data_IF_990802704455
#
_entry.id   IF_990802704455
#
_cell.length_a   1.000
_cell.length_b   1.000
_cell.length_c   1.000
_cell.angle_alpha   90.00
_cell.angle_beta   90.00
_cell.angle_gamma   90.00
#
_symmetry.space_group_name_H-M   'P 1'
#
loop_
_entity.id
_entity.type
_entity.pdbx_description
1 polymer ?
#
# COMPACT_ATOMS: atom_id res chain seq x y z
N UNK A 1 1.13 13.49 21.93
CA UNK A 1 0.36 12.72 22.64
C UNK A 1 -0.73 11.41 21.77
N UNK A 2 -0.68 10.41 22.30
CA UNK A 2 -1.03 9.40 21.54
C UNK A 2 -2.64 9.08 22.11
N UNK A 3 -3.43 9.39 20.89
CA UNK A 3 -4.72 8.24 21.43
C UNK A 3 -5.51 7.68 21.44
N UNK A 4 -4.61 6.58 20.56
CA UNK A 4 -4.43 5.08 20.53
C UNK A 4 -3.75 4.40 21.38
N UNK A 5 -3.73 3.51 22.86
CA UNK A 5 -2.84 3.29 23.42
C UNK A 5 -2.84 1.80 23.22
N UNK A 6 -2.06 1.17 23.64
CA UNK A 6 -1.92 -0.70 23.87
C UNK A 6 -2.97 -1.11 24.64
N UNK A 7 -3.75 -0.76 26.05
CA UNK A 7 -4.44 -0.88 26.80
C UNK A 7 -6.18 -0.99 25.84
N UNK A 8 -6.43 0.23 25.05
CA UNK A 8 -7.10 0.30 24.56
C UNK A 8 -7.62 -0.74 23.22
N UNK A 9 -6.27 -1.33 22.52
CA UNK A 9 -6.61 -2.26 21.65
C UNK A 9 -6.34 -4.04 22.06
N UNK A 10 -5.74 -4.00 23.33
CA UNK A 10 -6.36 -5.24 23.99
C UNK A 10 -7.26 -5.48 24.67
N UNK A 11 -8.52 -4.91 25.06
CA UNK A 11 -9.67 -4.84 25.41
C UNK A 11 -10.26 -4.90 24.13
N UNK A 12 -10.00 -4.42 22.86
CA UNK A 12 -10.82 -4.61 21.66
C UNK A 12 -10.64 -6.29 20.77
N UNK A 13 -9.39 -6.72 21.21
CA UNK A 13 -8.99 -7.90 20.32
C UNK A 13 -9.54 -9.28 21.33
N UNK A 14 -9.56 -8.71 22.57
CA UNK A 14 -10.37 -9.64 23.37
C UNK A 14 -12.11 -10.05 23.49
N UNK A 15 -12.65 -9.06 22.80
CA UNK A 15 -14.12 -9.07 22.28
C UNK A 15 -14.31 -9.55 20.44
N UNK A 16 -12.97 -9.38 20.07
CA UNK A 16 -12.87 -9.70 18.57
C UNK A 16 -12.63 -11.45 18.56
N UNK A 17 -12.17 -12.04 19.27
CA UNK A 17 -11.92 -13.03 19.84
C UNK A 17 -10.46 -13.57 18.89
N UNK A 18 -9.10 -12.38 19.10
CA UNK A 18 -8.40 -12.52 18.83
C UNK A 18 -8.01 -12.26 17.47
N UNK A 19 -9.29 -12.06 16.21
CA UNK A 19 -9.18 -11.61 15.25
C UNK A 19 -8.04 -10.77 14.69
N UNK A 20 -7.26 -10.85 13.67
CA UNK A 20 -6.58 -10.16 12.83
C UNK A 20 -6.93 -8.33 12.94
N UNK A 21 -6.35 -7.56 13.31
CA UNK A 21 -6.48 -6.17 13.44
C UNK A 21 -5.91 -5.47 12.58
N UNK A 22 -5.88 -4.92 11.25
CA UNK A 22 -5.14 -3.69 10.15
C UNK A 22 -5.64 -2.67 11.06
N UNK A 23 -4.56 -2.09 11.85
CA UNK A 23 -4.50 -0.15 11.91
C UNK A 23 -3.57 0.76 11.19
N UNK A 24 -4.06 1.22 10.71
CA UNK A 24 -3.54 2.47 9.66
C UNK A 24 -3.34 3.93 10.24
N UNK A 25 -2.40 4.75 10.55
CA UNK A 25 -2.01 5.54 10.95
C UNK A 25 -1.66 6.50 10.27
N UNK A 26 -2.21 7.82 9.45
CA UNK A 26 -1.90 8.52 8.45
C UNK A 26 -2.28 10.01 9.26
N UNK A 27 -1.47 9.93 10.44
CA UNK A 27 -1.34 11.34 11.15
C UNK A 27 0.07 11.97 11.90
N UNK A 28 0.44 13.00 11.55
CA UNK A 28 1.43 14.21 11.57
C UNK A 28 0.52 15.14 12.88
N UNK A 29 1.34 14.86 14.10
CA UNK A 29 2.17 14.00 14.53
C UNK A 29 1.20 12.40 14.56
N UNK A 30 1.89 11.35 15.10
CA UNK A 30 0.93 10.12 14.50
C UNK A 30 -0.02 9.63 16.09
N UNK A 31 -1.19 9.41 15.75
CA UNK A 31 -2.17 9.39 17.06
C UNK A 31 -1.91 8.24 17.87
N UNK A 32 -1.45 7.06 16.97
CA UNK A 32 -1.12 5.57 17.52
C UNK A 32 0.46 5.61 18.43
N UNK A 33 0.21 4.70 19.67
CA UNK A 33 1.40 4.59 20.32
C UNK A 33 1.64 3.66 19.27
N UNK A 34 3.15 3.90 19.02
CA UNK A 34 4.00 2.52 18.39
C UNK A 34 3.82 1.08 18.94
N UNK A 35 3.74 0.69 20.28
CA UNK A 35 3.82 0.06 20.99
C UNK A 35 2.73 -0.59 20.65
N UNK A 36 1.72 -0.43 19.89
CA UNK A 36 0.39 -1.08 19.60
C UNK A 36 0.98 -2.08 18.29
N UNK A 37 1.87 -2.07 17.54
CA UNK A 37 2.32 -2.37 16.45
C UNK A 37 3.05 -4.30 17.59
N UNK A 38 3.50 -3.82 18.54
CA UNK A 38 3.89 -4.60 19.20
C UNK A 38 2.90 -6.34 19.53
N UNK A 39 1.74 -5.87 19.26
CA UNK A 39 0.81 -7.05 19.81
C UNK A 39 0.40 -7.75 18.57
N UNK A 40 0.58 -9.38 19.26
CA UNK A 40 -0.10 -10.04 18.49
C UNK A 40 -1.77 -10.25 17.51
N UNK A 41 -1.39 -10.33 16.45
CA UNK A 41 -2.52 -10.36 15.47
C UNK A 41 -2.75 -9.06 15.76
N UNK A 42 -2.11 -7.59 15.41
CA UNK A 42 -1.66 -6.34 15.01
C UNK A 42 -1.20 -5.81 14.37
N UNK A 43 -1.52 -5.42 13.33
CA UNK A 43 -0.58 -5.02 12.01
C UNK A 43 -0.79 -3.49 12.16
N UNK A 44 0.39 -2.80 12.24
CA UNK A 44 0.27 -1.33 12.49
C UNK A 44 0.82 -0.59 11.34
N UNK A 45 -0.06 -0.27 10.88
CA UNK A 45 0.91 0.48 8.97
C UNK A 45 0.91 2.36 9.46
N UNK A 46 1.77 3.07 9.74
CA UNK A 46 2.24 4.05 9.72
C UNK A 46 2.02 5.01 8.32
N UNK A 47 2.58 6.13 8.20
CA UNK A 47 2.34 7.03 6.91
C UNK A 47 3.83 6.56 6.33
N UNK A 48 5.45 6.18 6.95
CA UNK A 48 6.28 5.84 6.38
C UNK A 48 6.36 4.67 5.85
N UNK A 49 5.51 3.24 6.33
CA UNK A 49 5.38 2.08 5.80
C UNK A 49 4.35 2.51 4.44
N UNK A 50 3.62 3.11 4.86
CA UNK A 50 2.77 3.01 3.52
C UNK A 50 3.67 3.83 2.37
N UNK A 51 4.13 5.03 2.63
CA UNK A 51 5.26 5.52 1.42
C UNK A 51 5.99 4.38 0.57
N UNK A 52 6.74 3.82 1.67
CA UNK A 52 7.42 2.76 0.56
C UNK A 52 6.57 1.71 -0.01
N UNK A 53 5.36 1.17 0.48
CA UNK A 53 4.16 0.80 -0.47
C UNK A 53 4.17 0.93 -1.93
N UNK A 54 4.04 2.74 -1.88
CA UNK A 54 3.18 3.19 -2.55
C UNK A 54 4.69 3.70 -3.67
N UNK A 55 5.59 3.29 -2.91
CA UNK A 55 6.90 4.26 -3.83
C UNK A 55 7.55 2.36 -4.80
N UNK A 56 6.80 1.32 -4.38
CA UNK A 56 7.29 -0.01 -4.59
C UNK A 56 6.24 0.06 -5.86
N UNK A 57 4.70 0.49 -5.47
CA UNK A 57 3.72 0.46 -6.57
C UNK A 57 4.26 1.24 -7.67
N UNK A 58 4.46 2.39 -7.39
CA UNK A 58 4.86 3.26 -8.64
C UNK A 58 6.38 2.62 -9.48
N UNK A 59 6.64 2.27 -9.35
CA UNK A 59 8.30 1.28 -9.76
C UNK A 59 7.69 0.15 -10.82
N UNK A 60 6.94 -1.01 -10.14
CA UNK A 60 6.29 -1.85 -10.77
C UNK A 60 5.47 -1.22 -12.06
N UNK A 61 4.56 0.14 -11.83
CA UNK A 61 3.91 0.27 -12.27
C UNK A 61 4.37 1.17 -13.74
N UNK A 62 5.71 2.02 -13.59
CA UNK A 62 6.79 2.26 -14.28
C UNK A 62 7.08 1.11 -15.25
N UNK A 63 7.22 0.13 -15.23
CA UNK A 63 7.79 -1.30 -15.61
C UNK A 63 6.70 -1.93 -16.56
N UNK A 64 5.41 -2.15 -15.96
CA UNK A 64 3.98 -2.44 -16.33
C UNK A 64 4.10 -1.70 -17.87
N UNK A 65 4.41 -0.12 -17.99
CA UNK A 65 4.10 0.54 -18.59
C UNK A 65 5.23 0.59 -20.10
N UNK A 66 6.17 0.49 -19.44
CA UNK A 66 7.04 -0.82 -20.88
C UNK A 66 6.29 -1.51 -21.53
N UNK A 67 6.35 -2.74 -20.45
CA UNK A 67 6.06 -3.78 -21.80
C UNK A 67 4.52 -3.15 -21.90
N UNK A 68 3.84 -2.50 -21.91
CA UNK A 68 2.55 -2.02 -22.62
C UNK A 68 2.70 -1.21 -24.36
N UNK A 69 3.71 -0.72 -23.84
CA UNK A 69 4.27 -0.01 -25.07
C UNK A 69 5.06 -0.69 -25.97
N UNK A 70 5.55 -1.81 -25.56
CA UNK A 70 6.23 -2.84 -26.62
C UNK A 70 5.18 -3.46 -27.21
N UNK A 71 4.07 -4.25 -26.35
CA UNK A 71 2.65 -5.13 -26.83
C UNK A 71 2.09 -3.68 -28.05
N UNK A 72 2.47 -2.66 -27.75
CA UNK A 72 1.51 -1.61 -28.56
C UNK A 72 2.29 -1.72 -29.50
N UNK A 73 3.50 -1.35 -29.67
CA UNK A 73 4.89 -1.20 -30.90
C UNK A 73 4.48 -2.58 -31.53
N UNK A 74 4.72 -3.88 -31.22
CA UNK A 74 4.03 -4.97 -31.89
C UNK A 74 2.85 -5.08 -32.32
N UNK A 75 1.83 -4.88 -31.91
CA UNK A 75 0.37 -4.60 -32.65
C UNK A 75 0.20 -3.93 -33.63
N UNK A 76 1.22 -2.54 -33.75
CA UNK A 76 1.23 -1.82 -34.79
C UNK A 76 1.58 -2.40 -35.74
N UNK A 77 3.03 -2.88 -35.72
CA UNK A 77 4.06 -3.80 -36.29
C UNK A 77 3.30 -4.87 -37.67
N UNK A 78 2.30 -5.17 -36.47
CA UNK A 78 1.34 -6.57 -37.06
C UNK A 78 0.31 -5.75 -37.91
N UNK A 79 -0.49 -5.41 -37.60
CA UNK A 79 -1.24 -4.30 -38.09
C UNK A 79 -1.12 -4.35 -39.35
N UNK A 80 0.11 -3.51 -39.85
CA UNK A 80 0.85 -2.84 -40.82
C UNK A 80 -0.40 -2.19 -41.75
N UNK A 81 -0.76 -1.09 -40.77
CA UNK A 81 -1.86 0.15 -41.40
C UNK A 81 -0.16 1.07 -42.20
N UNK A 82 -0.49 1.35 -43.29
CA UNK A 82 0.27 2.57 -43.65
C UNK A 82 0.71 3.34 -43.08
N UNK A 83 1.98 3.59 -42.23
CA UNK A 83 2.28 4.73 -41.80
C UNK A 83 1.48 5.63 -42.03
N UNK A 84 0.54 6.50 -41.14
CA UNK A 84 -0.10 7.66 -41.17
C UNK A 84 1.05 8.77 -41.06
N UNK A 85 1.40 8.81 -42.30
CA UNK A 85 2.59 10.12 -42.56
C UNK A 85 1.68 11.20 -42.19
N UNK A 86 2.42 11.79 -41.28
CA UNK A 86 2.22 13.91 -41.07
C UNK A 86 3.32 14.08 -40.34
#
# INVERSE_FOLDING_TARGET
HFVVKPQHVEAVRRKRKFRPLIMVDIAVPRDIDPEVGEIEEVYLYDIDTLQEMADEARKRREEQLRLCEEIIREEIDKASLPAVND
#
